data_IF_800703137880
#
_entry.id   IF_800703137880
#
_cell.length_a   1.000
_cell.length_b   1.000
_cell.length_c   1.000
_cell.angle_alpha   90.00
_cell.angle_beta   90.00
_cell.angle_gamma   90.00
#
_symmetry.space_group_name_H-M   'P 1'
#
loop_
_entity.id
_entity.type
_entity.pdbx_description
1 polymer ?
#
# COMPACT_ATOMS: atom_id res chain seq x y z
N UNK A 1 111.44 10.14 12.99
CA UNK A 1 111.37 10.28 10.93
C UNK A 1 110.54 9.89 10.74
N UNK A 2 109.73 10.81 9.88
CA UNK A 2 108.91 10.44 8.43
C UNK A 2 108.48 9.27 8.17
N UNK A 3 107.28 9.18 7.66
CA UNK A 3 105.89 9.62 7.10
C UNK A 3 105.16 8.78 6.60
N UNK A 4 103.87 9.43 6.44
CA UNK A 4 102.67 9.24 5.47
C UNK A 4 102.70 8.02 4.54
N UNK A 5 101.47 7.44 4.13
CA UNK A 5 100.95 7.90 3.06
C UNK A 5 100.24 6.94 2.25
N UNK A 6 98.35 6.58 2.29
CA UNK A 6 97.35 6.21 1.55
C UNK A 6 97.80 4.95 0.56
N UNK A 7 97.00 4.11 0.44
CA UNK A 7 95.17 4.44 0.33
C UNK A 7 94.68 3.22 -0.57
N UNK A 8 93.42 2.72 -0.61
CA UNK A 8 92.67 2.19 -1.34
C UNK A 8 92.31 0.03 -1.74
N UNK A 9 91.67 0.12 -1.09
CA UNK A 9 90.47 -1.21 -2.18
C UNK A 9 89.67 -1.83 -1.17
N UNK A 10 88.14 -1.51 -0.96
CA UNK A 10 87.49 -2.27 -1.59
C UNK A 10 86.84 -3.55 -1.77
N UNK A 11 85.82 -3.95 -0.58
CA UNK A 11 85.35 -5.52 -0.38
C UNK A 11 83.83 -5.15 0.57
N UNK A 12 82.78 -5.03 -0.17
CA UNK A 12 81.28 -5.25 0.60
C UNK A 12 81.02 -6.40 1.38
N UNK A 13 80.11 -6.13 2.69
CA UNK A 13 79.15 -6.89 3.00
C UNK A 13 78.62 -6.45 4.37
N UNK A 14 77.29 -6.04 4.10
CA UNK A 14 76.06 -6.18 4.55
C UNK A 14 75.96 -5.93 6.17
N UNK A 15 75.05 -4.48 6.53
CA UNK A 15 74.75 -4.20 7.57
C UNK A 15 73.22 -4.22 7.31
N UNK A 16 72.87 -5.07 8.18
CA UNK A 16 71.22 -5.12 7.54
C UNK A 16 70.13 -4.69 9.18
N UNK A 17 69.67 -3.15 8.12
CA UNK A 17 68.91 -1.74 8.51
C UNK A 17 67.63 -2.83 8.58
N UNK A 18 66.97 -2.90 9.59
CA UNK A 18 66.07 -2.64 10.21
C UNK A 18 64.63 -2.00 9.63
N UNK A 19 64.65 -1.54 8.27
CA UNK A 19 63.71 -0.12 8.66
C UNK A 19 62.28 -1.02 9.20
N UNK A 20 61.53 -0.08 9.86
CA UNK A 20 60.47 -0.22 10.32
C UNK A 20 59.31 0.72 9.51
N UNK A 21 59.23 0.64 8.62
CA UNK A 21 58.19 0.71 7.69
C UNK A 21 56.72 0.56 7.82
N UNK A 22 56.65 1.52 8.95
CA UNK A 22 55.41 1.99 9.35
C UNK A 22 54.69 2.66 8.19
N UNK A 23 53.88 1.99 7.40
CA UNK A 23 52.55 2.62 6.37
C UNK A 23 52.14 3.16 7.19
N UNK A 24 51.19 4.31 6.72
CA UNK A 24 50.45 4.90 7.48
C UNK A 24 49.23 4.77 6.89
N UNK A 25 48.54 3.75 7.56
CA UNK A 25 46.77 3.38 7.40
C UNK A 25 46.24 4.42 7.16
N UNK A 26 45.98 5.64 5.83
CA UNK A 26 44.87 6.22 5.99
C UNK A 26 43.91 5.46 6.24
N UNK A 27 43.00 5.99 7.65
CA UNK A 27 41.63 5.36 7.99
C UNK A 27 40.80 6.36 7.00
N UNK A 28 40.29 5.66 5.88
CA UNK A 28 39.35 6.67 5.45
C UNK A 28 37.69 6.76 6.21
N UNK A 29 37.44 8.00 6.56
CA UNK A 29 36.11 7.38 7.54
C UNK A 29 35.24 7.05 6.58
N UNK A 30 34.01 6.80 7.15
CA UNK A 30 33.46 6.27 6.72
C UNK A 30 32.25 7.06 5.71
N UNK A 31 31.55 7.33 4.86
CA UNK A 31 30.95 8.08 4.16
C UNK A 31 30.02 8.68 4.87
N UNK A 32 30.02 9.66 5.38
CA UNK A 32 28.87 10.34 6.28
C UNK A 32 27.51 10.73 5.47
N UNK A 33 26.28 9.81 6.89
CA UNK A 33 25.40 9.64 6.36
C UNK A 33 24.12 10.74 5.94
N UNK A 34 23.43 11.20 4.93
CA UNK A 34 22.26 12.10 5.04
C UNK A 34 21.81 12.29 6.35
N UNK A 35 21.99 13.26 6.77
CA UNK A 35 20.87 13.74 7.92
C UNK A 35 19.63 13.92 7.87
N UNK A 36 18.99 14.27 6.41
CA UNK A 36 17.49 13.65 6.16
C UNK A 36 16.89 12.49 5.80
N UNK A 37 17.12 12.08 6.98
CA UNK A 37 16.76 10.55 6.82
C UNK A 37 15.66 9.74 7.48
N UNK A 38 15.06 8.52 7.38
CA UNK A 38 14.61 7.81 8.18
C UNK A 38 15.33 6.96 8.86
N UNK A 39 15.35 6.84 10.36
CA UNK A 39 16.20 5.02 11.01
C UNK A 39 15.26 4.37 10.82
N UNK A 40 13.60 4.45 11.52
CA UNK A 40 12.98 3.42 11.89
C UNK A 40 10.73 3.49 11.31
N UNK A 41 10.57 3.02 10.59
CA UNK A 41 9.15 3.06 10.29
C UNK A 41 8.31 1.94 10.68
N UNK A 42 7.45 1.75 11.64
CA UNK A 42 6.18 1.13 12.34
C UNK A 42 5.06 1.27 12.69
N UNK A 43 4.15 0.85 12.09
CA UNK A 43 2.62 0.96 12.53
C UNK A 43 2.15 0.23 13.53
N UNK A 44 1.50 1.17 14.85
CA UNK A 44 1.69 0.45 16.08
C UNK A 44 0.03 0.28 16.58
N UNK A 45 -0.72 0.41 15.75
CA UNK A 45 -2.17 0.58 16.27
C UNK A 45 -2.52 -0.81 16.03
N UNK A 46 -1.52 -1.94 16.75
CA UNK A 46 -1.99 -3.18 16.17
C UNK A 46 -1.98 -3.85 17.90
N UNK A 47 -2.35 -5.05 17.52
CA UNK A 47 -2.06 -5.90 18.53
C UNK A 47 -1.05 -7.00 18.62
N UNK A 48 -0.40 -6.74 19.69
CA UNK A 48 1.00 -7.58 19.65
C UNK A 48 2.31 -6.79 19.33
N UNK A 49 3.05 -7.50 18.54
CA UNK A 49 4.11 -6.41 17.88
C UNK A 49 4.00 -5.72 16.49
N UNK A 50 4.67 -4.62 16.67
CA UNK A 50 4.31 -3.55 15.61
C UNK A 50 4.56 -3.89 14.45
N UNK A 51 4.22 -3.39 13.22
CA UNK A 51 4.69 -3.56 11.76
C UNK A 51 5.45 -2.96 11.30
N UNK A 52 6.59 -3.55 11.11
CA UNK A 52 8.11 -3.10 10.72
C UNK A 52 8.24 -2.71 9.36
N UNK A 53 8.46 -1.58 9.14
CA UNK A 53 8.68 -1.27 7.75
C UNK A 53 9.75 -1.41 6.83
N UNK A 54 10.23 -1.83 6.07
CA UNK A 54 11.43 -1.73 5.60
C UNK A 54 11.85 -0.39 4.58
N UNK A 55 13.22 0.80 5.04
CA UNK A 55 13.15 1.29 4.32
C UNK A 55 14.29 1.20 3.49
N UNK A 56 14.07 1.83 2.10
CA UNK A 56 15.03 1.78 0.91
C UNK A 56 15.47 3.58 0.76
N UNK A 57 16.73 3.74 1.23
CA UNK A 57 17.09 5.36 0.84
C UNK A 57 17.87 5.02 -0.81
N UNK A 58 17.72 4.11 -1.06
CA UNK A 58 18.30 4.44 -2.57
C UNK A 58 16.96 4.70 -3.51
N UNK A 59 15.73 3.85 -3.26
CA UNK A 59 14.45 4.21 -3.93
C UNK A 59 13.87 5.12 -3.36
N UNK A 60 14.29 5.94 -1.82
CA UNK A 60 13.58 6.96 -1.14
C UNK A 60 12.12 6.41 -0.63
N UNK A 61 11.79 5.04 -0.40
CA UNK A 61 10.95 4.50 -0.06
C UNK A 61 10.69 3.92 1.37
N UNK A 62 9.60 3.19 1.44
CA UNK A 62 9.21 2.63 3.00
C UNK A 62 8.45 1.70 2.56
N UNK A 63 8.74 0.50 2.75
CA UNK A 63 7.43 -0.35 1.95
C UNK A 63 6.66 -1.55 3.83
N UNK A 64 5.56 -1.84 3.86
CA UNK A 64 4.68 -2.30 5.05
C UNK A 64 4.03 -3.43 4.37
N UNK A 65 4.65 -4.69 5.33
CA UNK A 65 3.44 -5.72 4.56
C UNK A 65 2.62 -5.76 6.08
N UNK A 66 1.00 -5.79 5.05
CA UNK A 66 0.21 -5.72 6.37
C UNK A 66 -0.26 -6.89 6.09
N UNK A 67 -0.87 -7.67 7.10
CA UNK A 67 -1.20 -9.27 7.54
C UNK A 67 -3.18 -8.34 7.53
N UNK A 68 -3.83 -9.07 6.44
CA UNK A 68 -4.98 -8.88 6.37
C UNK A 68 -6.22 -9.04 6.87
N UNK A 69 -5.73 -10.39 8.16
CA UNK A 69 -6.59 -10.52 9.11
C UNK A 69 -6.75 -9.50 10.06
N UNK A 70 -5.70 -8.51 10.11
CA UNK A 70 -5.81 -7.68 11.39
C UNK A 70 -7.08 -6.56 10.81
N UNK A 71 -7.44 -6.37 9.67
CA UNK A 71 -8.92 -5.62 9.73
C UNK A 71 -8.69 -4.01 9.71
N UNK A 72 -7.14 -3.46 9.35
CA UNK A 72 -6.94 -1.82 9.69
C UNK A 72 -7.79 -1.44 8.88
N UNK A 73 -8.55 -0.12 9.34
CA UNK A 73 -9.37 0.60 8.84
C UNK A 73 -8.36 2.20 8.83
N UNK A 74 -7.79 2.45 9.41
CA UNK A 74 -6.73 3.07 9.88
C UNK A 74 -5.14 2.86 10.06
N UNK A 75 -4.28 3.44 9.94
CA UNK A 75 -2.56 3.09 10.13
C UNK A 75 -2.18 4.07 11.34
N UNK A 76 -1.54 3.96 12.18
CA UNK A 76 -0.68 4.86 13.04
C UNK A 76 0.93 4.38 12.98
N UNK A 77 1.30 5.16 12.22
CA UNK A 77 2.99 5.10 11.82
C UNK A 77 3.68 5.76 13.06
N UNK A 78 4.38 4.89 13.69
CA UNK A 78 5.33 5.54 14.37
C UNK A 78 6.72 5.22 13.54
N UNK A 79 7.87 6.94 13.60
CA UNK A 79 8.48 6.94 12.55
C UNK A 79 9.85 7.54 13.22
N UNK A 80 11.12 6.81 13.67
CA UNK A 80 12.03 7.75 14.12
C UNK A 80 13.44 8.14 12.81
N UNK A 81 13.64 9.78 12.99
CA UNK A 81 14.46 10.15 12.09
C UNK A 81 16.02 10.21 12.79
N UNK A 82 16.93 10.46 11.88
CA UNK A 82 17.76 11.19 12.28
C UNK A 82 18.21 12.09 12.85
N UNK A 83 19.30 12.15 13.91
CA UNK A 83 19.25 13.19 15.05
C UNK A 83 19.07 14.76 14.91
N UNK A 84 18.43 15.34 15.50
CA UNK A 84 18.06 16.52 15.09
C UNK A 84 17.44 16.83 13.89
N UNK A 85 17.06 15.33 13.10
CA UNK A 85 15.84 15.71 12.35
C UNK A 85 14.22 16.14 11.90
N UNK A 86 14.01 16.54 11.36
CA UNK A 86 11.91 16.24 11.78
C UNK A 86 11.44 16.04 10.51
N UNK A 87 10.06 15.23 10.75
CA UNK A 87 9.25 14.90 9.58
C UNK A 87 7.96 14.85 9.35
N UNK A 88 7.26 15.57 8.33
CA UNK A 88 6.40 15.49 7.76
C UNK A 88 5.87 14.74 6.65
N UNK A 89 4.59 14.23 7.25
CA UNK A 89 3.48 14.20 8.31
C UNK A 89 3.95 13.68 9.84
N UNK A 90 3.96 14.19 10.62
CA UNK A 90 4.83 13.69 12.64
C UNK A 90 4.66 12.46 12.73
N UNK A 91 5.31 12.04 12.78
CA UNK A 91 5.13 10.36 13.82
C UNK A 91 3.41 10.81 15.00
N UNK A 92 3.15 9.57 14.40
CA UNK A 92 1.48 9.52 14.87
C UNK A 92 0.62 10.36 13.88
N UNK A 93 0.46 10.69 12.97
CA UNK A 93 -0.04 11.05 11.88
C UNK A 93 -0.73 9.90 11.60
N UNK A 94 -2.28 9.83 11.74
CA UNK A 94 -2.87 8.81 11.54
C UNK A 94 -2.79 8.87 9.31
N UNK A 95 -2.99 7.78 9.24
CA UNK A 95 -3.18 7.33 7.61
C UNK A 95 -4.86 6.49 7.74
N UNK A 96 -5.62 7.59 7.38
CA UNK A 96 -7.12 7.34 7.02
C UNK A 96 -7.40 6.80 5.74
N UNK A 97 -8.61 6.77 5.62
CA UNK A 97 -8.87 6.30 3.79
C UNK A 97 -8.58 4.88 3.25
N UNK A 98 -7.94 4.40 3.47
CA UNK A 98 -7.34 3.26 3.08
C UNK A 98 -7.77 2.82 2.04
N UNK A 99 -9.12 2.79 1.75
CA UNK A 99 -9.67 2.88 0.56
C UNK A 99 -9.22 3.53 -0.94
N UNK A 100 -9.31 4.65 -0.36
CA UNK A 100 -8.70 5.64 -1.41
C UNK A 100 -6.91 5.15 -1.41
N UNK A 101 -6.31 5.16 -1.01
CA UNK A 101 -5.12 4.42 -0.87
C UNK A 101 -4.98 3.31 -2.15
N UNK A 102 -5.65 2.37 -1.88
CA UNK A 102 -5.65 1.31 -2.82
C UNK A 102 -6.35 1.36 -4.27
N UNK A 103 -7.54 2.53 -3.58
CA UNK A 103 -7.95 2.17 -5.33
C UNK A 103 -7.86 3.50 -6.19
N UNK A 104 -7.72 4.27 -5.49
CA UNK A 104 -7.43 5.57 -6.58
C UNK A 104 -5.69 5.96 -6.48
N UNK A 105 -4.95 5.27 -5.88
CA UNK A 105 -3.57 5.60 -5.88
C UNK A 105 -3.24 6.42 -5.03
N UNK A 106 -3.83 6.84 -4.15
CA UNK A 106 -3.69 8.36 -3.26
C UNK A 106 -2.33 7.80 -2.81
N UNK A 107 -0.95 8.95 -2.91
CA UNK A 107 0.20 8.52 -2.66
C UNK A 107 0.04 9.28 -1.22
N UNK A 108 1.25 8.18 -0.31
CA UNK A 108 1.77 8.70 1.26
C UNK A 108 2.89 9.04 0.95
N UNK A 109 3.36 10.43 1.27
CA UNK A 109 4.67 11.13 1.48
C UNK A 109 5.41 11.41 3.18
N UNK A 110 6.36 11.21 2.98
CA UNK A 110 7.20 11.50 4.55
C UNK A 110 8.48 12.50 4.16
N UNK A 111 8.43 13.98 4.33
CA UNK A 111 8.86 14.58 4.09
C UNK A 111 10.15 14.66 5.54
N UNK A 112 11.08 14.19 5.43
CA UNK A 112 12.57 14.55 6.31
C UNK A 112 13.24 15.57 6.27
N UNK A 113 13.08 16.79 7.04
CA UNK A 113 14.27 17.73 7.48
C UNK A 113 15.26 17.82 8.36
N UNK A 114 16.81 17.52 7.68
CA UNK A 114 17.20 17.23 8.37
C UNK A 114 18.12 18.63 9.03
N UNK A 115 18.84 18.71 10.49
CA UNK A 115 19.46 19.71 11.11
C UNK A 115 20.50 20.88 10.28
N UNK A 116 20.95 19.91 9.28
CA UNK A 116 21.28 21.30 7.91
C UNK A 116 20.47 21.74 7.60
N UNK A 117 19.83 21.32 7.49
CA UNK A 117 17.90 22.19 6.20
C UNK A 117 18.03 21.10 5.26
N UNK A 118 18.86 20.32 4.83
CA UNK A 118 18.27 19.19 3.47
C UNK A 118 17.09 18.61 3.77
N UNK A 119 16.83 17.85 2.34
CA UNK A 119 15.41 17.35 2.85
C UNK A 119 15.56 16.47 2.14
N UNK A 120 14.85 15.13 2.60
CA UNK A 120 14.45 13.91 1.33
C UNK A 120 12.95 13.46 1.80
N UNK A 121 12.25 13.10 0.59
CA UNK A 121 11.24 12.59 0.69
C UNK A 121 10.84 11.17 0.27
N UNK A 122 10.53 10.46 1.42
CA UNK A 122 10.14 9.01 1.44
C UNK A 122 8.61 8.78 0.69
N UNK A 123 8.09 8.15 0.06
CA UNK A 123 6.72 7.36 -0.23
C UNK A 123 6.59 6.09 0.06
N UNK A 124 5.60 6.46 0.93
CA UNK A 124 4.87 5.00 2.23
C UNK A 124 4.40 4.35 1.05
N UNK A 125 5.17 2.62 0.32
CA UNK A 125 4.39 1.42 -0.34
C UNK A 125 3.67 0.47 0.60
N UNK A 126 1.84 0.42 0.65
CA UNK A 126 1.48 -0.40 1.47
C UNK A 126 1.32 -1.67 0.80
N UNK A 127 1.90 -2.82 1.40
CA UNK A 127 1.10 -4.32 0.59
C UNK A 127 0.60 -4.91 1.58
N UNK A 128 -0.83 -5.29 1.37
CA UNK A 128 -1.81 -6.16 1.72
C UNK A 128 -1.58 -7.36 1.36
N UNK A 129 -1.21 -8.04 2.48
CA UNK A 129 -0.71 -9.58 2.48
C UNK A 129 -2.40 -10.87 2.54
N UNK A 130 -3.33 -9.63 1.32
CA UNK A 130 -4.81 -10.50 0.90
C UNK A 130 -4.52 -11.68 0.08
N UNK A 131 -5.29 -12.67 0.35
CA UNK A 131 -5.64 -13.17 -0.74
C UNK A 131 -6.86 -12.65 -1.90
N UNK A 132 -6.93 -13.52 -3.13
CA UNK A 132 -7.92 -12.46 -4.23
C UNK A 132 -9.33 -12.46 -3.50
N UNK A 133 -9.63 -11.97 -4.21
CA UNK A 133 -11.08 -11.91 -3.83
C UNK A 133 -12.21 -12.65 -5.35
N UNK A 134 -12.71 -13.40 -5.31
CA UNK A 134 -13.71 -14.04 -6.45
C UNK A 134 -14.94 -13.88 -6.32
N UNK A 135 -15.60 -13.60 -7.35
CA UNK A 135 -17.23 -13.42 -7.79
C UNK A 135 -17.48 -14.49 -8.35
N UNK A 136 -18.36 -15.37 -7.96
CA UNK A 136 -19.48 -16.16 -8.54
C UNK A 136 -20.19 -15.67 -10.02
N UNK A 137 -19.95 -15.76 -10.90
CA UNK A 137 -21.42 -15.12 -11.84
C UNK A 137 -22.34 -15.43 -12.25
N UNK A 138 -22.70 -14.39 -11.92
CA UNK A 138 -24.75 -14.15 -12.12
C UNK A 138 -25.16 -14.85 -13.06
N UNK A 139 -24.40 -14.32 -14.36
CA UNK A 139 -24.89 -14.77 -15.59
C UNK A 139 -24.08 -15.34 -15.99
N UNK A 140 -24.02 -15.70 -17.61
CA UNK A 140 -23.34 -16.31 -18.13
C UNK A 140 -23.08 -15.44 -19.93
N UNK A 141 -22.43 -15.98 -20.76
CA UNK A 141 -22.18 -15.42 -22.09
C UNK A 141 -23.59 -15.47 -22.72
N UNK A 142 -23.96 -16.42 -22.69
CA UNK A 142 -25.49 -16.86 -23.70
C UNK A 142 -26.74 -16.72 -22.88
N UNK A 143 -26.73 -16.20 -21.55
CA UNK A 143 -27.86 -16.06 -20.59
C UNK A 143 -27.62 -14.84 -19.41
N UNK A 144 -27.93 -13.43 -19.81
CA UNK A 144 -27.72 -12.48 -19.12
C UNK A 144 -29.06 -12.74 -17.62
N UNK A 145 -28.50 -12.93 -16.04
CA UNK A 145 -29.79 -12.63 -15.41
C UNK A 145 -30.50 -11.66 -15.53
N UNK A 146 -31.40 -11.42 -15.42
CA UNK A 146 -32.73 -9.76 -14.91
C UNK A 146 -33.28 -9.98 -14.36
N UNK A 147 -33.08 -8.81 -13.83
CA UNK A 147 -33.95 -8.67 -12.11
C UNK A 147 -35.13 -7.71 -12.46
N UNK A 148 -35.85 -8.45 -12.84
CA UNK A 148 -37.16 -7.47 -12.90
C UNK A 148 -37.59 -6.83 -11.73
N UNK A 149 -37.93 -5.33 -11.65
CA UNK A 149 -38.40 -4.62 -10.52
C UNK A 149 -39.77 -3.63 -10.77
N UNK A 150 -40.67 -3.66 -10.31
CA UNK A 150 -41.98 -2.90 -9.97
C UNK A 150 -41.51 -1.47 -10.09
N UNK A 151 -42.11 -0.50 -11.21
CA UNK A 151 -42.08 1.17 -11.13
C UNK A 151 -42.04 1.52 -9.62
N UNK A 152 -42.71 1.21 -8.79
CA UNK A 152 -42.82 1.73 -8.08
C UNK A 152 -41.97 0.88 -6.63
N UNK A 153 -41.49 0.20 -7.13
CA UNK A 153 -40.28 -0.54 -6.04
C UNK A 153 -39.25 0.79 -5.96
N UNK A 154 -38.83 0.44 -4.74
CA UNK A 154 -37.76 1.33 -3.36
C UNK A 154 -36.34 0.39 -3.41
N UNK A 155 -36.67 -0.80 -3.43
CA UNK A 155 -35.78 -1.09 -3.20
C UNK A 155 -35.06 -2.64 -4.49
N UNK A 156 -33.70 -3.02 -4.36
CA UNK A 156 -33.55 -4.42 -4.73
C UNK A 156 -32.40 -5.13 -4.43
N UNK A 157 -32.53 -6.36 -4.20
CA UNK A 157 -31.61 -7.17 -3.18
C UNK A 157 -31.17 -8.28 -4.52
N UNK A 158 -29.92 -8.09 -4.03
CA UNK A 158 -28.94 -9.12 -5.34
C UNK A 158 -28.05 -9.86 -4.16
N UNK A 159 -28.12 -11.36 -4.27
CA UNK A 159 -26.97 -12.29 -3.70
C UNK A 159 -26.00 -12.70 -4.44
N UNK A 160 -24.70 -11.75 -4.27
CA UNK A 160 -23.79 -12.06 -4.97
C UNK A 160 -22.70 -13.21 -4.50
N UNK A 161 -22.54 -14.38 -4.55
CA UNK A 161 -21.29 -15.21 -4.20
C UNK A 161 -20.13 -15.22 -4.41
N UNK A 162 -19.03 -15.98 -3.71
CA UNK A 162 -17.59 -15.63 -4.23
C UNK A 162 -16.77 -16.02 -2.93
N UNK A 163 -15.71 -16.00 -2.54
CA UNK A 163 -14.78 -16.31 -1.53
C UNK A 163 -13.61 -14.58 -1.30
N UNK A 164 -13.15 -15.16 -0.55
CA UNK A 164 -12.31 -13.78 0.07
C UNK A 164 -12.55 -12.58 0.43
N UNK A 165 -14.05 -12.96 0.88
CA UNK A 165 -15.28 -10.97 1.23
C UNK A 165 -14.68 -11.19 2.68
N UNK A 166 -14.48 -9.78 2.83
CA UNK A 166 -14.10 -9.49 4.58
C UNK A 166 -15.42 -9.31 5.21
N UNK A 167 -14.88 -9.85 6.03
CA UNK A 167 -15.97 -9.64 7.06
C UNK A 167 -16.46 -8.18 7.98
N UNK A 168 -15.90 -7.19 7.63
CA UNK A 168 -15.61 -6.06 8.04
C UNK A 168 -15.95 -5.05 6.13
N UNK A 169 -17.33 -4.71 7.21
CA UNK A 169 -17.73 -3.64 5.48
C UNK A 169 -17.35 -2.52 5.67
N UNK A 170 -16.69 -1.89 6.66
CA UNK A 170 -15.82 -0.34 6.36
C UNK A 170 -14.66 -0.86 5.41
N UNK A 171 -13.90 -1.89 5.17
CA UNK A 171 -13.25 -2.19 4.31
C UNK A 171 -14.11 -3.04 3.03
N UNK A 172 -15.22 -2.95 2.34
CA UNK A 172 -15.90 -3.07 1.32
C UNK A 172 -16.30 -1.81 0.41
N UNK A 173 -16.73 -1.85 -0.76
CA UNK A 173 -17.29 -0.91 -0.75
C UNK A 173 -18.16 -2.03 -2.88
N UNK A 174 -19.11 -1.69 -3.24
CA UNK A 174 -19.45 -2.17 -4.75
C UNK A 174 -20.15 -0.89 -5.26
N UNK A 175 -20.04 -1.77 -6.48
CA UNK A 175 -20.56 -0.47 -7.17
C UNK A 175 -21.32 -1.52 -8.56
N UNK A 176 -22.33 -0.83 -9.38
CA UNK A 176 -22.10 -1.18 -10.61
C UNK A 176 -21.90 -0.37 -11.46
N UNK A 177 -21.58 -0.96 -12.41
CA UNK A 177 -20.80 -0.07 -13.69
C UNK A 177 -21.48 -0.53 -15.06
N UNK A 178 -22.24 0.74 -15.46
CA UNK A 178 -22.77 0.17 -16.96
C UNK A 178 -21.72 -0.16 -17.92
N UNK A 179 -22.53 -0.73 -19.33
CA UNK A 179 -21.43 -0.53 -20.54
C UNK A 179 -21.06 0.30 -21.14
N UNK A 180 -21.07 1.58 -20.78
CA UNK A 180 -21.38 3.39 -20.73
C UNK A 180 -19.85 3.44 -20.38
N UNK A 181 -19.21 3.03 -18.87
CA UNK A 181 -18.67 3.00 -18.25
C UNK A 181 -19.34 4.07 -17.17
N UNK A 182 -20.36 4.55 -16.77
CA UNK A 182 -21.01 4.93 -15.64
C UNK A 182 -21.27 4.07 -14.41
N UNK A 183 -20.59 4.92 -13.60
CA UNK A 183 -20.29 4.40 -11.91
C UNK A 183 -21.65 4.53 -10.62
N UNK A 184 -22.30 3.48 -10.59
CA UNK A 184 -23.63 3.92 -9.52
C UNK A 184 -22.79 2.85 -7.88
N UNK A 185 -22.79 4.03 -7.12
CA UNK A 185 -22.19 2.66 -5.78
C UNK A 185 -23.92 2.17 -4.98
N UNK A 186 -23.38 1.18 -4.91
CA UNK A 186 -23.93 0.12 -4.01
C UNK A 186 -24.06 -0.02 -2.68
N UNK A 187 -25.00 -0.37 -1.76
CA UNK A 187 -25.43 -0.26 -0.36
C UNK A 187 -25.23 -1.92 0.20
N UNK A 188 -24.19 -2.56 1.16
CA UNK A 188 -24.79 -3.34 1.31
C UNK A 188 -25.69 -3.53 2.27
N UNK A 189 -26.57 -4.89 2.78
CA UNK A 189 -27.24 -5.17 3.71
C UNK A 189 -26.79 -5.33 4.97
N UNK A 190 -27.82 -4.48 6.02
CA UNK A 190 -26.95 -4.68 6.89
C UNK A 190 -27.11 -6.52 7.70
N UNK A 191 -27.88 -7.06 7.40
CA UNK A 191 -28.18 -8.31 8.15
C UNK A 191 -27.66 -9.62 7.65
N UNK A 192 -26.47 -9.52 7.17
CA UNK A 192 -25.43 -10.20 6.12
C UNK A 192 -24.03 -10.26 6.91
N UNK A 193 -24.49 -10.79 8.05
CA UNK A 193 -23.51 -10.16 9.51
C UNK A 193 -21.97 -11.27 9.47
N UNK A 194 -22.23 -12.50 8.52
CA UNK A 194 -21.44 -13.95 8.61
C UNK A 194 -21.15 -14.42 8.09
N UNK A 195 -21.46 -13.85 6.92
CA UNK A 195 -21.26 -15.13 5.47
C UNK A 195 -19.76 -14.02 4.57
N UNK A 196 -18.65 -14.73 4.52
CA UNK A 196 -17.38 -15.05 4.07
C UNK A 196 -18.08 -15.14 2.31
N UNK A 197 -19.19 -16.13 1.89
CA UNK A 197 -18.89 -16.52 1.03
C UNK A 197 -20.65 -15.85 0.41
N UNK A 198 -20.95 -15.29 0.62
CA UNK A 198 -22.08 -14.61 -0.02
C UNK A 198 -22.29 -12.96 0.59
N UNK A 199 -22.46 -11.82 -0.28
CA UNK A 199 -22.75 -10.76 -0.14
C UNK A 199 -24.52 -10.36 -0.55
N UNK A 200 -25.05 -9.77 0.62
CA UNK A 200 -26.38 -9.68 0.00
C UNK A 200 -26.32 -7.97 -0.35
N UNK A 201 -26.33 -7.38 -1.65
CA UNK A 201 -26.17 -6.23 -2.07
C UNK A 201 -27.83 -5.85 -2.12
N UNK A 202 -28.23 -4.61 -1.82
CA UNK A 202 -28.82 -3.84 -1.81
C UNK A 202 -28.98 -2.67 -2.16
N UNK A 203 -29.49 -2.25 -2.82
CA UNK A 203 -30.03 -1.15 -3.80
C UNK A 203 -31.29 -0.25 -3.49
N UNK A 204 -31.07 0.88 -2.17
CA UNK A 204 -32.14 1.08 -2.44
C UNK A 204 -32.66 3.19 -2.92
N UNK A 205 -32.93 3.32 -3.30
CA UNK A 205 -33.55 4.67 -3.75
C UNK A 205 -33.29 5.48 -2.48
N UNK A 206 -33.37 5.09 -1.96
CA UNK A 206 -33.13 6.41 0.11
C UNK A 206 -31.51 6.68 0.27
N UNK A 207 -30.88 5.36 -0.10
CA UNK A 207 -29.30 5.80 -0.20
C UNK A 207 -29.16 7.09 -1.33
N UNK A 208 -28.18 7.73 -0.76
CA UNK A 208 -26.87 8.31 -1.57
C UNK A 208 -26.84 7.94 -2.83
N UNK A 209 -27.20 8.86 -3.93
CA UNK A 209 -27.21 8.30 -5.25
C UNK A 209 -28.35 7.34 -5.66
N UNK A 210 -29.29 6.65 -4.85
CA UNK A 210 -29.73 5.66 -5.34
C UNK A 210 -31.36 6.10 -5.89
N UNK A 211 -31.42 6.87 -5.76
CA UNK A 211 -32.43 7.49 -6.90
C UNK A 211 -32.35 7.60 -8.07
N UNK A 212 -31.01 8.18 -8.40
CA UNK A 212 -30.19 8.21 -9.64
C UNK A 212 -30.44 7.05 -10.22
N UNK A 213 -29.74 5.96 -9.56
CA UNK A 213 -29.28 4.79 -10.17
C UNK A 213 -30.98 3.76 -10.33
N UNK A 214 -31.96 4.08 -9.39
CA UNK A 214 -33.14 3.38 -10.10
C UNK A 214 -33.80 4.18 -10.88
N UNK A 215 -33.77 5.47 -11.20
CA UNK A 215 -33.66 6.04 -12.73
C UNK A 215 -32.66 6.22 -13.93
N UNK A 216 -32.13 5.36 -14.01
CA UNK A 216 -30.72 4.34 -15.26
C UNK A 216 -31.16 3.21 -14.97
N UNK A 217 -32.51 2.74 -14.86
CA UNK A 217 -33.05 1.37 -14.96
C UNK A 217 -33.56 1.38 -16.38
N UNK A 218 -32.99 1.00 -17.68
CA UNK A 218 -33.77 0.87 -19.08
C UNK A 218 -33.27 -0.65 -19.37
N UNK A 219 -34.51 -0.75 -20.05
CA UNK A 219 -34.59 -2.41 -20.59
C UNK A 219 -33.27 -2.57 -21.56
N UNK A 220 -32.47 -2.06 -21.75
CA UNK A 220 -31.41 -1.93 -22.72
C UNK A 220 -30.32 -1.86 -21.70
N UNK A 221 -30.30 -1.21 -20.70
CA UNK A 221 -28.95 -1.54 -20.13
C UNK A 221 -28.37 -2.32 -19.10
N UNK A 222 -26.96 -2.89 -19.29
CA UNK A 222 -26.61 -3.88 -18.79
C UNK A 222 -25.82 -3.50 -17.37
N UNK A 223 -25.53 -4.17 -16.78
CA UNK A 223 -24.24 -4.00 -15.28
C UNK A 223 -23.79 -5.01 -15.01
N UNK A 224 -22.42 -4.62 -14.47
CA UNK A 224 -21.30 -5.08 -14.04
C UNK A 224 -21.35 -5.23 -12.83
N UNK A 225 -21.11 -6.05 -11.78
CA UNK A 225 -20.77 -6.12 -10.27
C UNK A 225 -19.21 -5.89 -10.05
N UNK A 226 -18.77 -4.60 -9.49
CA UNK A 226 -17.69 -4.45 -9.31
C UNK A 226 -17.49 -4.28 -7.23
N UNK A 227 -16.48 -5.62 -7.28
CA UNK A 227 -16.48 -5.55 -5.48
C UNK A 227 -14.86 -5.25 -5.13
N UNK A 228 -14.61 -3.96 -4.63
CA UNK A 228 -13.84 -3.47 -3.36
C UNK A 228 -13.71 -4.53 -2.23
N UNK A 229 -12.97 -4.62 -1.99
CA UNK A 229 -12.44 -5.92 -0.87
C UNK A 229 -11.16 -5.42 -0.41
N UNK A 230 -10.77 -4.49 0.54
CA UNK A 230 -10.04 -4.30 1.20
C UNK A 230 -8.84 -3.66 0.20
N UNK A 231 -7.20 -4.17 0.25
CA UNK A 231 -6.73 -3.97 -0.95
C UNK A 231 -6.42 -4.94 -2.55
N UNK A 232 -7.80 -5.45 -2.98
CA UNK A 232 -8.36 -6.35 -3.56
C UNK A 232 -9.63 -5.85 -4.41
N UNK A 233 -9.82 -5.91 -5.39
CA UNK A 233 -10.88 -5.99 -6.57
C UNK A 233 -11.45 -7.37 -7.22
N UNK A 234 -12.53 -7.33 -7.85
CA UNK A 234 -12.89 -8.26 -8.66
C UNK A 234 -14.00 -7.29 -9.43
N UNK A 235 -14.40 -7.54 -10.60
CA UNK A 235 -15.66 -6.92 -11.04
C UNK A 235 -16.52 -8.18 -11.74
N UNK A 236 -17.67 -8.75 -12.08
CA UNK A 236 -18.05 -9.42 -13.11
C UNK A 236 -17.85 -9.55 -14.17
N UNK A 237 -17.21 -11.03 -15.07
CA UNK A 237 -17.37 -11.08 -15.90
C UNK A 237 -18.17 -10.54 -17.45
N UNK A 238 -20.05 -11.06 -16.80
CA UNK A 238 -21.22 -11.16 -17.46
C UNK A 238 -21.67 -9.99 -16.74
N UNK A 239 -22.50 -9.31 -17.54
CA UNK A 239 -23.22 -8.44 -16.91
C UNK A 239 -24.30 -9.08 -16.63
N UNK A 240 -25.61 -8.20 -15.55
CA UNK A 240 -26.83 -8.31 -14.96
C UNK A 240 -27.41 -7.49 -16.02
N UNK A 241 -28.47 -7.65 -16.08
CA UNK A 241 -29.93 -6.64 -16.48
C UNK A 241 -30.70 -6.32 -15.47
N UNK A 242 -31.38 -4.96 -15.31
CA UNK A 242 -32.07 -4.63 -14.49
C UNK A 242 -33.31 -4.07 -15.37
N UNK A 243 -34.72 -4.83 -15.24
CA UNK A 243 -35.89 -3.73 -16.17
C UNK A 243 -36.90 -3.98 -15.28
N UNK A 244 -37.55 -2.42 -15.35
CA UNK A 244 -38.69 -1.64 -14.92
C UNK A 244 -39.75 -1.75 -15.42
N UNK A 245 -40.59 -2.81 -14.44
CA UNK A 245 -42.12 -3.18 -15.12
C UNK A 245 -43.08 -2.44 -14.46
#
# INVERSE_FOLDING_TARGET
MNKHLRSLVLACSFGILLATACTKTDTIAPPELSQSRILEYKIVNVQGDPIAGTIDHADSSITVYIPFYLQLVTLEPQITVATGATVTPASGTLIEDLMDVFRNGRDIKYIVTGKDGNKSTYTLKIAVQQPPVVLKELSTADNIRNYNIRAAATSLRIVLEGSGFNENRDLMKLEMVDDEGNVYPLGIAANAFNDTYSINITLSKNQPDGAAVFNSFETTKTFRIRVYNYARQAITQYPIQITKT
#
